data_IF_250930102419
#
_entry.id   IF_250930102419
#
_cell.length_a   1.000
_cell.length_b   1.000
_cell.length_c   1.000
_cell.angle_alpha   90.00
_cell.angle_beta   90.00
_cell.angle_gamma   90.00
#
_symmetry.space_group_name_H-M   'P 1'
#
loop_
_entity.id
_entity.type
_entity.pdbx_description
1 polymer ?
#
# COMPACT_ATOMS: atom_id res chain seq x y z
N UNK A 1 -5.20 20.47 34.32
CA UNK A 1 -6.34 19.15 33.38
C UNK A 1 -5.62 18.39 32.87
N UNK A 2 -4.96 17.15 33.04
CA UNK A 2 -4.51 16.66 32.37
C UNK A 2 -5.51 15.43 31.49
N UNK A 3 -5.90 15.62 30.29
CA UNK A 3 -6.55 14.53 29.77
C UNK A 3 -6.16 13.31 29.57
N UNK A 4 -6.60 12.32 30.84
CA UNK A 4 -6.06 11.16 30.33
C UNK A 4 -6.48 10.32 29.42
N UNK A 5 -5.42 10.05 28.25
CA UNK A 5 -5.95 9.77 26.99
C UNK A 5 -5.87 8.04 27.36
N UNK A 6 -6.99 7.23 27.08
CA UNK A 6 -7.14 5.79 27.69
C UNK A 6 -6.36 5.60 26.51
N UNK A 7 -4.63 4.78 26.80
CA UNK A 7 -4.09 3.47 26.01
C UNK A 7 -4.78 2.75 25.90
N UNK A 8 -5.52 2.36 24.40
CA UNK A 8 -5.97 0.92 24.97
C UNK A 8 -4.92 -0.23 23.87
N UNK A 9 -4.76 -1.27 24.30
CA UNK A 9 -3.68 -2.15 23.60
C UNK A 9 -4.09 -2.56 22.31
N UNK A 10 -5.21 -2.31 22.01
CA UNK A 10 -5.81 -2.41 20.43
C UNK A 10 -4.70 -1.56 19.51
N UNK A 11 -4.23 -0.49 19.91
CA UNK A 11 -3.25 -0.04 18.92
C UNK A 11 -2.05 -0.93 18.17
N UNK A 12 -1.90 -1.80 19.31
CA UNK A 12 -0.80 -2.73 18.32
C UNK A 12 -1.13 -3.77 17.64
N UNK A 13 -2.72 -3.82 18.19
CA UNK A 13 -3.28 -4.49 16.34
C UNK A 13 -3.26 -4.19 15.24
N UNK A 14 -4.08 -2.71 15.44
CA UNK A 14 -3.80 -1.73 13.83
C UNK A 14 -2.69 -1.70 13.62
N UNK A 15 -1.61 -1.61 14.31
CA UNK A 15 0.02 -1.40 13.78
C UNK A 15 0.72 -2.99 13.48
N UNK A 16 0.36 -3.82 14.03
CA UNK A 16 0.34 -5.03 13.38
C UNK A 16 0.03 -5.21 11.43
N UNK A 17 -1.56 -5.09 11.90
CA UNK A 17 -2.34 -4.84 10.93
C UNK A 17 -1.63 -4.37 9.42
N UNK A 18 -1.34 -2.91 10.19
CA UNK A 18 -0.74 -2.08 9.33
C UNK A 18 0.50 -2.22 8.76
N UNK A 19 1.53 -2.86 9.41
CA UNK A 19 2.70 -3.26 8.97
C UNK A 19 2.45 -4.48 8.22
N UNK A 20 1.86 -5.54 8.51
CA UNK A 20 1.33 -6.83 7.49
C UNK A 20 0.43 -6.09 6.00
N UNK A 21 0.20 -5.00 5.94
CA UNK A 21 -0.23 -4.64 4.84
C UNK A 21 0.72 -3.76 4.12
N UNK A 22 1.64 -2.93 4.81
CA UNK A 22 3.35 -2.54 4.32
C UNK A 22 3.73 -3.10 3.19
N UNK A 23 3.88 -4.62 4.07
CA UNK A 23 4.83 -5.91 4.27
C UNK A 23 4.12 -6.49 2.05
N UNK A 24 2.56 -6.73 2.76
CA UNK A 24 2.22 -7.30 1.28
C UNK A 24 2.67 -6.50 0.11
N UNK A 25 2.05 -5.06 0.26
CA UNK A 25 2.69 -4.01 -0.74
C UNK A 25 4.07 -4.20 -1.53
N UNK A 26 4.62 -4.39 -0.39
CA UNK A 26 6.18 -3.99 -1.07
C UNK A 26 6.50 -5.37 -1.45
N UNK A 27 6.02 -6.83 -0.71
CA UNK A 27 6.42 -7.93 -1.82
C UNK A 27 5.63 -7.92 -3.16
N UNK A 28 4.19 -7.34 -3.32
CA UNK A 28 3.36 -7.03 -4.42
C UNK A 28 4.47 -6.44 -5.49
N UNK A 29 5.26 -5.32 -4.81
CA UNK A 29 5.97 -4.45 -5.66
C UNK A 29 7.12 -5.20 -6.21
N UNK A 30 7.67 -5.91 -5.73
CA UNK A 30 9.02 -6.66 -5.80
C UNK A 30 8.89 -8.06 -6.31
N UNK A 31 7.88 -8.70 -6.59
CA UNK A 31 7.43 -10.26 -6.94
C UNK A 31 7.91 -10.35 -8.68
N UNK A 32 7.74 -9.30 -9.05
CA UNK A 32 7.87 -9.43 -10.68
C UNK A 32 9.38 -9.31 -10.87
N UNK A 33 10.05 -8.19 -10.50
CA UNK A 33 11.23 -7.84 -10.16
C UNK A 33 12.13 -8.93 -10.92
N UNK A 34 12.52 -10.07 -10.55
CA UNK A 34 13.16 -11.59 -10.12
C UNK A 34 12.56 -12.23 -11.53
N UNK A 35 11.56 -11.70 -11.63
CA UNK A 35 10.99 -13.02 -12.94
C UNK A 35 10.53 -12.76 -14.23
N UNK A 36 10.66 -11.26 -14.43
CA UNK A 36 10.46 -10.34 -15.50
C UNK A 36 10.40 -11.27 -16.85
N UNK A 37 11.68 -11.84 -17.21
CA UNK A 37 11.73 -12.77 -18.31
C UNK A 37 10.72 -14.07 -18.44
N UNK A 38 10.71 -14.80 -17.30
CA UNK A 38 9.71 -16.04 -16.85
C UNK A 38 8.35 -15.44 -17.62
N UNK A 39 7.73 -14.21 -16.90
CA UNK A 39 6.52 -14.07 -16.60
C UNK A 39 6.73 -13.26 -17.98
N UNK A 40 7.70 -12.76 -19.02
CA UNK A 40 7.14 -12.00 -20.28
C UNK A 40 7.05 -13.59 -20.79
N UNK A 41 7.57 -14.05 -20.85
CA UNK A 41 7.44 -15.84 -21.74
C UNK A 41 5.78 -16.16 -21.23
N UNK A 42 5.56 -16.14 -20.16
CA UNK A 42 4.15 -16.83 -19.59
C UNK A 42 2.85 -16.07 -19.96
N UNK A 43 3.29 -14.87 -20.04
CA UNK A 43 1.91 -13.98 -20.19
C UNK A 43 2.43 -13.75 -21.72
N UNK A 44 3.30 -14.12 -22.87
CA UNK A 44 3.31 -13.77 -24.70
C UNK A 44 3.85 -12.29 -24.52
N UNK A 45 3.78 -11.54 -23.70
CA UNK A 45 4.35 -10.14 -23.57
C UNK A 45 6.01 -9.52 -23.39
N UNK A 46 6.39 -8.57 -23.91
CA UNK A 46 7.89 -7.74 -23.56
C UNK A 46 8.15 -7.81 -22.19
N UNK A 47 9.70 -7.83 -22.36
CA UNK A 47 9.93 -7.49 -20.47
C UNK A 47 9.82 -6.52 -20.14
N UNK A 48 9.50 -4.78 -21.11
CA UNK A 48 9.05 -4.05 -21.02
C UNK A 48 7.92 -3.61 -20.23
N UNK A 49 6.59 -4.48 -20.81
CA UNK A 49 5.57 -4.70 -20.45
C UNK A 49 4.92 -5.36 -18.80
N UNK A 50 6.11 -6.17 -18.76
CA UNK A 50 6.18 -6.70 -17.03
C UNK A 50 6.91 -5.40 -16.68
N UNK A 51 8.17 -5.25 -16.56
CA UNK A 51 8.38 -3.68 -16.55
C UNK A 51 7.71 -2.59 -16.28
N UNK A 52 6.62 -2.37 -17.16
CA UNK A 52 5.44 -1.23 -16.77
C UNK A 52 4.48 -1.85 -15.92
N UNK A 53 4.58 -3.44 -15.23
CA UNK A 53 3.71 -3.36 -14.11
C UNK A 53 4.45 -2.82 -12.73
N UNK A 54 5.80 -2.90 -12.88
CA UNK A 54 6.39 -2.03 -11.97
C UNK A 54 6.53 -0.15 -12.06
N UNK A 55 6.54 0.00 -12.86
CA UNK A 55 5.88 1.35 -13.25
C UNK A 55 5.19 2.30 -12.84
N UNK A 56 3.86 1.09 -13.07
CA UNK A 56 2.76 1.65 -12.63
C UNK A 56 2.61 2.31 -11.34
N UNK A 57 3.76 1.36 -10.15
CA UNK A 57 3.80 2.18 -9.09
C UNK A 57 3.76 3.31 -8.45
N UNK A 58 4.99 3.37 -9.30
CA UNK A 58 5.80 5.27 -9.85
C UNK A 58 4.59 6.21 -10.09
N UNK A 59 4.15 5.69 -11.29
CA UNK A 59 3.27 6.65 -12.36
C UNK A 59 1.72 6.65 -11.26
N UNK A 60 1.56 5.73 -10.38
CA UNK A 60 0.24 6.20 -9.63
C UNK A 60 0.60 7.09 -8.43
N UNK A 61 1.55 6.57 -7.70
CA UNK A 61 2.19 6.94 -6.64
C UNK A 61 2.29 8.72 -6.48
N UNK A 62 2.73 9.71 -7.84
CA UNK A 62 3.05 10.49 -8.02
C UNK A 62 1.50 11.58 -7.98
N UNK A 63 0.87 10.94 -9.06
CA UNK A 63 -0.57 12.29 -9.20
C UNK A 63 -1.25 11.78 -7.58
N UNK A 64 -1.60 10.43 -6.95
CA UNK A 64 -2.11 10.45 -6.05
C UNK A 64 -1.89 10.56 -4.89
N UNK A 65 -0.15 10.92 -4.64
CA UNK A 65 0.31 10.97 -3.20
C UNK A 65 -0.16 12.04 -2.74
N UNK A 66 -0.31 13.47 -3.31
CA UNK A 66 -1.16 14.74 -3.18
C UNK A 66 -2.44 14.54 -2.79
N UNK A 67 -3.88 14.04 -3.58
CA UNK A 67 -5.03 14.18 -2.80
C UNK A 67 -5.16 13.22 -1.89
N UNK A 68 -4.16 11.92 -1.80
CA UNK A 68 -4.16 10.84 -0.54
C UNK A 68 -3.41 11.68 0.87
N UNK A 69 -2.72 12.41 0.26
CA UNK A 69 -2.15 13.02 1.41
C UNK A 69 -3.32 14.29 1.70
N UNK A 70 -4.07 14.58 1.00
CA UNK A 70 -5.04 15.80 1.38
C UNK A 70 -6.07 14.83 2.23
N UNK A 71 -6.56 13.70 1.73
CA UNK A 71 -7.63 12.87 2.39
C UNK A 71 -7.49 12.48 3.77
N UNK A 72 -6.01 12.35 3.83
CA UNK A 72 -5.30 11.71 5.57
C UNK A 72 -5.19 12.45 6.56
N UNK A 73 -4.81 14.19 6.06
CA UNK A 73 -5.19 15.36 6.36
C UNK A 73 -6.88 15.89 7.04
N UNK A 74 -7.58 15.72 5.90
CA UNK A 74 -9.10 16.32 6.37
C UNK A 74 -10.13 15.09 6.92
N UNK A 75 -9.69 13.63 6.71
CA UNK A 75 -10.98 12.69 6.47
C UNK A 75 -10.03 12.17 8.25
N UNK A 76 -8.77 11.99 8.53
CA UNK A 76 -7.90 11.34 9.28
C UNK A 76 -7.60 9.51 8.80
N UNK A 77 -6.97 9.03 9.18
CA UNK A 77 -5.81 8.47 9.01
C UNK A 77 -6.16 7.16 9.14
N UNK A 78 -7.23 6.82 10.12
CA UNK A 78 -7.78 5.34 9.85
C UNK A 78 -8.55 5.07 8.48
N UNK A 79 -9.79 6.04 7.72
CA UNK A 79 -10.45 6.02 7.13
C UNK A 79 -9.42 5.51 5.20
N UNK A 80 -8.19 6.36 5.29
CA UNK A 80 -7.52 6.49 4.47
C UNK A 80 -6.85 5.08 4.23
N UNK A 81 -5.98 4.78 5.63
CA UNK A 81 -5.48 3.23 5.64
C UNK A 81 -6.38 1.68 5.18
N UNK A 82 -8.06 2.24 5.86
CA UNK A 82 -9.31 1.47 5.78
C UNK A 82 -9.48 1.17 4.19
N UNK A 83 -8.92 2.42 3.30
CA UNK A 83 -9.42 2.62 2.16
C UNK A 83 -8.54 1.68 1.45
N UNK A 84 -7.15 2.24 1.70
CA UNK A 84 -5.85 1.53 0.84
C UNK A 84 -5.82 0.00 1.40
N UNK A 85 -6.19 -0.47 2.65
CA UNK A 85 -6.32 -1.75 2.98
C UNK A 85 -7.20 -2.69 2.06
N UNK A 86 -8.38 -2.27 1.93
CA UNK A 86 -9.51 -2.86 1.53
C UNK A 86 -9.20 -2.54 -0.15
N UNK A 87 -8.61 -1.87 -1.33
CA UNK A 87 -8.29 -1.61 -2.09
C UNK A 87 -7.18 -2.81 -2.34
N UNK A 88 -6.15 -2.90 -1.80
CA UNK A 88 -5.18 -4.24 -1.98
C UNK A 88 -5.34 -5.01 -1.36
N UNK A 89 -6.72 -5.41 -0.40
CA UNK A 89 -6.91 -6.62 -0.78
C UNK A 89 -7.66 -7.25 -1.95
N UNK A 90 -8.99 -6.45 -2.55
CA UNK A 90 -10.24 -6.69 -3.47
C UNK A 90 -8.63 -6.94 -4.65
N UNK A 91 -7.99 -5.97 -5.05
CA UNK A 91 -7.17 -5.77 -6.29
C UNK A 91 -6.10 -6.99 -5.91
N UNK A 92 -5.07 -7.25 -4.79
CA UNK A 92 -4.67 -8.59 -4.75
C UNK A 92 -5.29 -9.77 -5.43
N UNK A 93 -6.25 -10.25 -4.71
CA UNK A 93 -7.01 -11.09 -4.84
C UNK A 93 -7.17 -11.34 -6.34
N UNK A 94 -7.87 -10.15 -7.05
CA UNK A 94 -7.96 -9.54 -8.07
C UNK A 94 -6.77 -10.31 -9.66
N UNK A 95 -5.71 -10.14 -8.87
CA UNK A 95 -4.27 -10.27 -9.51
C UNK A 95 -3.73 -11.82 -9.65
N UNK A 96 -4.41 -12.31 -8.11
CA UNK A 96 -4.24 -13.86 -8.06
C UNK A 96 -5.01 -14.21 -8.69
N UNK A 97 -5.90 -14.11 -9.06
CA UNK A 97 -7.30 -15.20 -10.07
C UNK A 97 -7.45 -14.37 -11.57
N UNK A 98 -6.21 -13.29 -11.77
CA UNK A 98 -5.88 -12.91 -13.36
C UNK A 98 -5.39 -14.03 -13.95
N UNK A 99 -4.85 -14.97 -13.92
CA UNK A 99 -4.63 -16.27 -14.14
C UNK A 99 -3.40 -15.63 -14.88
N UNK A 100 -3.63 -16.20 -16.67
CA UNK A 100 -3.02 -15.73 -17.72
C UNK A 100 -3.34 -14.71 -18.52
N UNK A 101 -3.88 -13.55 -17.74
CA UNK A 101 -4.46 -12.51 -18.74
C UNK A 101 -3.78 -11.32 -18.47
N UNK A 102 -2.74 -11.15 -19.08
CA UNK A 102 -1.86 -9.79 -18.79
C UNK A 102 -2.49 -8.55 -18.48
N UNK A 103 -4.00 -8.25 -19.41
CA UNK A 103 -4.24 -6.82 -19.13
C UNK A 103 -5.05 -7.00 -17.67
N UNK A 104 -5.55 -8.11 -17.26
CA UNK A 104 -6.33 -8.29 -15.80
C UNK A 104 -5.58 -7.87 -14.98
N UNK A 105 -3.84 -8.51 -15.15
CA UNK A 105 -2.75 -8.24 -14.10
C UNK A 105 -2.37 -6.68 -14.03
N UNK A 106 -2.76 -5.99 -15.08
CA UNK A 106 -1.88 -4.63 -15.60
C UNK A 106 -3.25 -3.85 -14.36
N UNK A 107 -4.45 -4.14 -14.67
CA UNK A 107 -5.80 -3.27 -13.87
C UNK A 107 -5.45 -3.40 -12.46
N UNK A 108 -5.37 -4.74 -12.33
CA UNK A 108 -5.37 -5.08 -10.96
C UNK A 108 -3.98 -4.49 -10.44
N UNK A 109 -2.92 -4.52 -10.78
CA UNK A 109 -1.88 -4.00 -10.23
C UNK A 109 -1.69 -2.40 -10.53
N UNK A 110 -2.57 -1.72 -11.22
CA UNK A 110 -2.61 -0.29 -11.13
C UNK A 110 -3.26 -0.09 -9.87
N UNK A 111 -4.63 -0.85 -9.44
CA UNK A 111 -5.32 -0.39 -8.07
C UNK A 111 -4.60 -0.47 -6.92
N UNK A 112 -3.63 -1.66 -6.85
CA UNK A 112 -2.68 -1.95 -5.90
C UNK A 112 -1.86 -0.60 -5.62
N UNK A 113 -1.41 -0.32 -6.95
CA UNK A 113 -0.47 0.92 -7.12
C UNK A 113 -0.95 2.04 -6.25
N UNK A 114 -2.37 2.33 -6.90
CA UNK A 114 -3.01 3.43 -6.59
C UNK A 114 -3.70 3.15 -4.68
N UNK A 115 -3.26 2.18 -4.40
CA UNK A 115 -3.61 1.96 -2.48
C UNK A 115 -2.31 2.57 -1.98
N UNK A 116 -0.67 2.22 -2.36
CA UNK A 116 0.31 2.09 -2.03
C UNK A 116 0.72 3.80 -0.99
N UNK A 117 0.01 5.00 -1.85
CA UNK A 117 0.49 6.37 -0.95
C UNK A 117 -1.16 6.28 -0.25
N UNK A 118 -2.17 5.31 -0.04
CA UNK A 118 -2.93 5.49 1.22
C UNK A 118 -2.14 4.95 2.95
N UNK A 119 -1.29 4.17 1.89
CA UNK A 119 -0.70 3.43 2.68
C UNK A 119 0.85 3.81 3.35
N UNK A 120 1.62 4.42 2.69
CA UNK A 120 2.67 4.94 2.65
C UNK A 120 2.52 6.83 3.37
N UNK A 121 2.01 7.27 2.54
CA UNK A 121 1.46 8.00 3.68
C UNK A 121 1.01 8.44 4.54
N UNK A 122 0.09 7.40 5.35
CA UNK A 122 -0.40 7.91 6.31
C UNK A 122 0.74 6.33 8.00
N UNK A 123 2.19 6.26 7.18
CA UNK A 123 3.03 5.20 7.81
C UNK A 123 3.58 6.46 8.41
N UNK A 124 3.56 8.11 8.10
CA UNK A 124 4.39 8.86 8.94
C UNK A 124 3.33 9.51 9.90
N UNK A 125 2.45 9.69 9.68
CA UNK A 125 1.36 9.91 10.91
C UNK A 125 0.90 9.35 11.72
N UNK A 126 1.08 7.67 11.75
CA UNK A 126 0.51 6.62 12.43
C UNK A 126 0.97 6.57 13.92
N UNK A 127 2.42 6.93 13.91
CA UNK A 127 3.18 7.41 15.28
C UNK A 127 3.33 8.49 15.49
N UNK A 128 3.22 9.92 14.75
CA UNK A 128 3.22 10.47 15.01
C UNK A 128 1.80 11.29 15.91
N UNK A 129 0.60 10.51 15.32
CA UNK A 129 -0.24 11.01 16.21
C UNK A 129 -0.49 10.16 17.51
N UNK A 130 -0.03 8.81 17.80
CA UNK A 130 -0.61 7.87 18.56
C UNK A 130 0.59 7.42 19.57
N UNK A 131 2.05 8.07 19.64
CA UNK A 131 3.12 8.21 20.66
C UNK A 131 3.53 9.19 20.92
N UNK A 132 3.68 9.48 22.24
CA UNK A 132 4.33 10.54 22.74
C UNK A 132 6.01 10.86 22.11
N UNK A 133 5.75 12.53 21.74
CA UNK A 133 7.04 12.57 21.60
C UNK A 133 8.32 12.26 21.63
N UNK A 134 8.62 11.37 22.69
CA UNK A 134 9.51 10.46 22.81
C UNK A 134 9.87 8.79 22.43
N UNK A 135 8.66 8.35 22.12
CA UNK A 135 8.48 7.41 21.00
C UNK A 135 8.20 7.27 19.77
N UNK A 136 8.34 8.18 19.31
CA UNK A 136 8.01 8.92 17.84
C UNK A 136 9.20 7.74 16.69
N UNK A 137 10.37 7.64 17.27
CA UNK A 137 11.67 7.62 16.67
C UNK A 137 11.60 5.96 16.59
N UNK A 138 11.17 5.94 17.49
CA UNK A 138 11.20 3.87 17.57
C UNK A 138 10.20 3.14 16.90
N UNK A 139 9.29 3.71 16.74
CA UNK A 139 8.11 3.28 16.05
C UNK A 139 8.08 3.66 14.27
N UNK A 140 9.06 4.60 13.91
CA UNK A 140 9.52 4.72 12.44
C UNK A 140 10.28 3.24 12.09
#
# INVERSE_FOLDING_TARGET
>A
MANNYKLYSYRWVVLAVFMFINLTIQILWVTYAPITGPAAEFYGVTDLQIGLLAMSFMIAFIPLSIPVSWIIDTYGFRLAVSIGAVLMGVFGLLRGFAGANYSLVLWSTIGIAAAQPFLLNAWTKVPANWFAIEERATAV
#
